data_IF_474670193008
#
_entry.id   IF_474670193008
#
_cell.length_a   1.000
_cell.length_b   1.000
_cell.length_c   1.000
_cell.angle_alpha   90.00
_cell.angle_beta   90.00
_cell.angle_gamma   90.00
#
_symmetry.space_group_name_H-M   'P 1'
#
loop_
_entity.id
_entity.type
_entity.pdbx_description
1 polymer ?
#
# COMPACT_ATOMS: atom_id res chain seq x y z
N UNK A 1 -26.50 -18.75 16.44
CA UNK A 1 -25.44 -20.20 15.92
C UNK A 1 -25.42 -20.25 14.48
N UNK A 2 -24.65 -19.77 13.93
CA UNK A 2 -24.20 -20.18 11.84
C UNK A 2 -23.34 -20.77 11.89
N UNK A 3 -23.49 -22.26 11.74
CA UNK A 3 -22.49 -23.26 10.95
C UNK A 3 -21.61 -22.70 10.13
N UNK A 4 -20.19 -22.56 10.37
CA UNK A 4 -19.16 -22.22 9.03
C UNK A 4 -19.01 -23.52 8.41
N UNK A 5 -19.60 -23.32 7.14
CA UNK A 5 -19.77 -24.13 6.14
C UNK A 5 -18.37 -24.47 5.09
N UNK A 6 -17.77 -25.30 5.14
CA UNK A 6 -16.65 -25.71 3.48
C UNK A 6 -16.34 -23.70 3.09
N UNK A 7 -14.97 -23.62 3.95
CA UNK A 7 -14.39 -22.38 2.89
C UNK A 7 -14.37 -22.51 1.54
N UNK A 8 -14.78 -20.87 1.01
CA UNK A 8 -15.10 -20.13 -0.44
C UNK A 8 -14.03 -20.55 -1.09
N UNK A 9 -14.01 -21.55 -2.04
CA UNK A 9 -13.46 -21.63 -2.58
C UNK A 9 -12.58 -20.70 -3.89
N UNK A 10 -12.74 -19.37 -3.84
CA UNK A 10 -12.64 -18.28 -3.93
C UNK A 10 -11.69 -17.48 -2.86
N UNK A 11 -12.01 -17.83 -2.07
CA UNK A 11 -11.36 -16.66 -0.79
C UNK A 11 -10.24 -17.79 -0.64
N UNK A 12 -10.20 -19.11 -0.39
CA UNK A 12 -8.82 -20.32 -0.61
C UNK A 12 -7.80 -19.63 -1.71
N UNK A 13 -8.35 -19.74 -2.84
CA UNK A 13 -7.53 -19.18 -3.60
C UNK A 13 -6.64 -17.69 -3.50
N UNK A 14 -7.82 -16.45 -3.05
CA UNK A 14 -7.30 -15.33 -2.77
C UNK A 14 -5.97 -15.53 -1.54
N UNK A 15 -5.79 -15.98 -0.31
CA UNK A 15 -5.01 -16.68 0.92
C UNK A 15 -4.16 -17.03 -0.18
N UNK A 16 -4.43 -18.17 -0.68
CA UNK A 16 -3.03 -18.53 -1.49
C UNK A 16 -1.72 -17.78 -2.25
N UNK A 17 -2.90 -17.43 -2.98
CA UNK A 17 -2.39 -16.23 -3.68
C UNK A 17 -1.52 -15.23 -3.41
N UNK A 18 -1.98 -14.77 -1.82
CA UNK A 18 -1.54 -13.70 -1.37
C UNK A 18 -0.30 -14.35 -0.41
N UNK A 19 0.04 -15.69 -0.23
CA UNK A 19 0.73 -16.30 0.73
C UNK A 19 1.70 -16.07 -0.25
N UNK A 20 2.03 -16.94 -1.67
CA UNK A 20 2.71 -17.13 -2.97
C UNK A 20 3.29 -15.68 -3.16
N UNK A 21 2.40 -14.61 -3.68
CA UNK A 21 3.01 -13.28 -4.25
C UNK A 21 3.58 -12.68 -3.35
N UNK A 22 3.54 -13.28 -1.85
CA UNK A 22 4.05 -12.35 -0.94
C UNK A 22 5.82 -13.24 -0.58
N UNK A 23 5.78 -14.55 -1.11
CA UNK A 23 6.92 -14.99 -0.81
C UNK A 23 7.87 -14.54 -1.89
N UNK A 24 7.25 -14.48 -2.94
CA UNK A 24 7.91 -14.17 -4.18
C UNK A 24 8.71 -13.00 -4.39
N UNK A 25 7.92 -12.02 -3.80
CA UNK A 25 8.31 -10.61 -2.89
C UNK A 25 9.25 -10.44 -2.36
N UNK A 26 9.11 -11.37 -1.50
CA UNK A 26 10.37 -11.06 0.01
C UNK A 26 11.90 -11.80 -0.86
N UNK A 27 11.63 -12.90 -2.15
CA UNK A 27 12.92 -13.25 -2.63
C UNK A 27 13.15 -12.35 -4.13
N UNK A 28 14.33 -12.03 -3.88
CA UNK A 28 14.52 -11.31 -5.41
C UNK A 28 14.36 -11.92 -6.68
N UNK A 29 14.35 -13.74 -6.75
CA UNK A 29 14.23 -14.93 -7.40
C UNK A 29 13.80 -15.94 -6.75
N UNK A 30 12.65 -16.91 -7.14
CA UNK A 30 12.73 -18.19 -6.76
C UNK A 30 12.13 -19.45 -7.31
N UNK A 31 12.78 -20.39 -7.41
CA UNK A 31 12.08 -21.71 -7.74
C UNK A 31 10.34 -21.70 -7.56
N UNK A 32 9.62 -23.09 -8.30
CA UNK A 32 8.42 -23.31 -7.65
C UNK A 32 8.86 -24.43 -6.27
N UNK A 33 10.29 -24.84 -6.14
CA UNK A 33 10.43 -25.88 -5.23
C UNK A 33 10.96 -24.47 -3.85
N UNK A 34 11.45 -23.82 -3.94
CA UNK A 34 11.56 -22.91 -2.79
C UNK A 34 10.47 -22.31 -2.69
N UNK A 35 9.49 -21.54 -3.11
CA UNK A 35 8.35 -21.37 -3.20
C UNK A 35 7.09 -22.22 -2.23
N UNK A 36 7.35 -23.74 -2.71
CA UNK A 36 6.47 -24.47 -1.85
C UNK A 36 7.20 -24.77 -0.34
N UNK A 37 8.55 -24.69 -0.40
CA UNK A 37 9.25 -25.19 0.87
C UNK A 37 9.01 -24.09 1.92
N UNK A 38 9.03 -22.50 1.53
CA UNK A 38 9.04 -21.21 2.11
C UNK A 38 7.10 -21.12 2.77
N UNK A 39 6.27 -21.09 1.79
CA UNK A 39 4.60 -21.41 1.96
C UNK A 39 4.05 -22.73 2.29
N UNK A 40 4.63 -23.80 2.18
CA UNK A 40 4.09 -25.18 2.99
C UNK A 40 2.98 -25.32 2.10
N UNK A 41 2.52 -24.72 0.87
CA UNK A 41 1.24 -25.40 0.20
C UNK A 41 2.31 -26.64 -0.58
N UNK A 42 1.12 -27.21 -1.63
CA UNK A 42 1.66 -28.51 -2.18
C UNK A 42 2.23 -27.47 -3.86
N UNK A 43 2.90 -28.79 -4.43
CA UNK A 43 3.41 -28.05 -5.43
C UNK A 43 2.70 -27.66 -6.57
N UNK A 44 1.26 -28.34 -6.80
CA UNK A 44 0.02 -28.13 -7.59
C UNK A 44 -0.62 -26.79 -7.35
N UNK A 45 -0.80 -26.66 -6.12
CA UNK A 45 -1.22 -25.40 -5.44
C UNK A 45 -0.34 -24.42 -6.18
N UNK A 46 0.87 -24.10 -5.74
CA UNK A 46 1.47 -23.26 -5.81
C UNK A 46 1.86 -23.09 -7.17
N UNK A 47 2.02 -23.70 -8.57
CA UNK A 47 2.07 -24.08 -9.51
C UNK A 47 0.82 -23.39 -10.73
N UNK A 48 -0.40 -23.63 -10.13
CA UNK A 48 -1.76 -22.77 -10.64
C UNK A 48 -1.35 -21.34 -10.05
N UNK A 49 -1.24 -21.13 -9.55
CA UNK A 49 -1.12 -19.60 -8.44
C UNK A 49 -0.05 -18.47 -8.67
N UNK A 50 0.85 -19.50 -9.23
CA UNK A 50 1.80 -18.85 -10.24
C UNK A 50 1.44 -18.35 -11.29
N UNK A 51 0.94 -19.64 -12.01
CA UNK A 51 0.59 -19.17 -13.67
C UNK A 51 -0.57 -18.19 -13.79
N UNK A 52 -1.53 -17.93 -12.39
CA UNK A 52 -2.54 -17.13 -12.73
C UNK A 52 -1.55 -15.74 -12.48
N UNK A 53 -0.88 -15.33 -11.62
CA UNK A 53 -0.20 -14.31 -10.85
C UNK A 53 0.88 -13.77 -12.30
N UNK A 54 1.37 -14.65 -13.57
CA UNK A 54 1.89 -14.50 -14.77
C UNK A 54 0.98 -13.97 -15.26
N UNK A 55 -0.38 -14.81 -15.60
CA UNK A 55 -1.81 -14.23 -16.25
C UNK A 55 -1.83 -12.59 -15.49
N UNK A 56 -2.34 -12.44 -14.44
CA UNK A 56 -2.02 -11.34 -14.19
C UNK A 56 -0.98 -10.12 -14.37
N UNK A 57 0.06 -10.89 -14.78
CA UNK A 57 0.83 -9.57 -15.09
C UNK A 57 1.76 -9.08 -14.24
N UNK A 58 1.51 -9.76 -12.50
CA UNK A 58 2.54 -9.48 -11.22
C UNK A 58 3.77 -10.59 -11.10
N UNK A 59 3.89 -11.80 -12.14
CA UNK A 59 5.48 -12.29 -11.86
C UNK A 59 5.62 -12.73 -13.17
N UNK A 60 6.43 -12.85 -13.42
CA UNK A 60 7.41 -13.45 -14.64
C UNK A 60 8.32 -14.93 -14.44
N UNK A 61 7.98 -14.99 -15.71
CA UNK A 61 9.09 -16.67 -15.32
C UNK A 61 10.35 -15.94 -15.96
N UNK A 62 11.63 -16.09 -15.71
CA UNK A 62 12.81 -15.94 -16.54
C UNK A 62 13.61 -17.47 -16.28
N UNK A 63 14.10 -17.88 -17.87
CA UNK A 63 14.91 -18.71 -18.06
C UNK A 63 16.25 -18.23 -17.39
N UNK A 64 16.82 -19.76 -16.91
CA UNK A 64 17.94 -19.77 -16.31
C UNK A 64 19.31 -19.21 -16.72
N UNK A 65 20.47 -18.43 -16.63
CA UNK A 65 21.52 -18.24 -16.70
C UNK A 65 21.87 -19.14 -17.55
N UNK A 66 22.29 -18.97 -18.78
CA UNK A 66 22.43 -19.75 -20.01
C UNK A 66 24.39 -19.72 -19.77
N UNK A 67 24.75 -19.21 -18.73
CA UNK A 67 26.38 -19.10 -18.64
C UNK A 67 26.68 -19.92 -17.01
N UNK A 68 25.71 -20.32 -16.58
CA UNK A 68 26.53 -21.83 -15.42
C UNK A 68 26.60 -22.88 -15.97
N UNK A 69 27.55 -23.15 -16.37
CA UNK A 69 28.22 -24.22 -17.01
C UNK A 69 27.16 -25.44 -16.35
N UNK A 70 26.88 -26.44 -17.54
CA UNK A 70 26.33 -27.26 -17.70
C UNK A 70 26.51 -28.52 -16.96
N UNK A 71 25.25 -28.37 -15.60
CA UNK A 71 24.62 -29.53 -14.70
C UNK A 71 23.48 -30.38 -15.43
N UNK A 72 24.11 -31.37 -15.87
CA UNK A 72 23.08 -32.47 -16.67
C UNK A 72 21.69 -32.11 -15.51
N UNK A 73 20.63 -31.35 -16.49
CA UNK A 73 19.44 -31.17 -15.89
C UNK A 73 18.75 -30.31 -16.46
N UNK A 74 17.37 -30.28 -17.23
CA UNK A 74 16.56 -29.42 -17.36
C UNK A 74 16.83 -28.20 -16.10
N UNK A 75 17.26 -27.05 -16.77
CA UNK A 75 17.61 -25.95 -16.05
C UNK A 75 16.30 -25.67 -15.24
N UNK A 76 16.41 -25.02 -14.09
CA UNK A 76 14.81 -24.95 -12.95
C UNK A 76 14.35 -23.81 -13.20
N UNK A 77 13.34 -23.48 -13.55
CA UNK A 77 12.22 -22.24 -13.52
C UNK A 77 12.63 -21.39 -12.64
N UNK A 78 12.81 -19.83 -12.79
CA UNK A 78 12.58 -19.01 -11.81
C UNK A 78 11.57 -18.01 -12.09
N UNK A 79 11.22 -17.98 -11.09
CA UNK A 79 10.13 -16.70 -11.05
C UNK A 79 10.41 -15.42 -10.16
N UNK A 80 10.31 -14.23 -10.87
CA UNK A 80 10.51 -13.04 -10.05
C UNK A 80 9.36 -12.17 -9.76
N UNK A 81 9.15 -11.60 -8.93
CA UNK A 81 7.95 -10.42 -8.60
C UNK A 81 8.07 -9.15 -9.60
N UNK A 82 7.27 -8.70 -10.30
CA UNK A 82 7.28 -8.08 -10.92
C UNK A 82 6.77 -6.46 -9.94
N UNK A 83 7.34 -5.58 -9.80
CA UNK A 83 7.33 -4.37 -8.75
C UNK A 83 6.90 -3.81 -10.23
N UNK A 84 7.53 -3.99 -11.28
CA UNK A 84 7.15 -2.63 -12.28
C UNK A 84 5.78 -3.02 -12.64
N UNK A 85 5.29 -3.92 -12.41
CA UNK A 85 3.56 -4.30 -12.89
C UNK A 85 2.48 -2.89 -12.30
N UNK A 86 3.23 -2.15 -11.70
CA UNK A 86 1.62 -0.91 -11.89
C UNK A 86 2.67 -0.41 -10.50
N UNK A 87 2.20 1.02 -10.42
CA UNK A 87 2.46 1.99 -9.26
C UNK A 87 1.67 2.53 -7.82
N UNK A 88 2.09 2.42 -6.98
CA UNK A 88 1.34 3.05 -6.06
C UNK A 88 1.32 4.85 -5.50
N UNK A 89 0.49 5.53 -5.47
CA UNK A 89 0.20 7.23 -5.00
C UNK A 89 0.61 7.04 -3.31
N UNK A 90 1.25 7.28 -2.77
CA UNK A 90 1.16 7.82 -1.30
C UNK A 90 0.91 9.76 -1.43
N UNK A 91 -0.39 10.68 -0.54
CA UNK A 91 -0.91 11.65 -0.60
C UNK A 91 -1.35 11.98 1.06
N UNK A 92 0.13 13.22 1.77
CA UNK A 92 -0.10 13.45 2.79
C UNK A 92 -0.94 14.89 2.47
N UNK A 93 -1.83 14.90 2.70
CA UNK A 93 -2.36 16.36 2.76
C UNK A 93 -2.47 17.14 4.55
N UNK A 94 -2.03 17.98 4.82
CA UNK A 94 -1.62 18.84 6.12
C UNK A 94 -2.22 20.32 6.30
N UNK A 95 -1.95 20.98 7.49
CA UNK A 95 -2.20 22.07 7.18
C UNK A 95 -1.73 23.44 6.36
N UNK A 96 -0.42 23.12 6.29
CA UNK A 96 0.55 23.74 5.54
C UNK A 96 1.16 23.54 4.67
N UNK A 97 1.17 21.88 3.94
CA UNK A 97 1.66 21.72 2.99
C UNK A 97 0.86 20.42 2.30
N UNK A 98 0.65 20.14 1.28
CA UNK A 98 0.61 18.68 0.34
C UNK A 98 1.52 18.23 0.00
N UNK A 99 1.72 16.72 0.06
CA UNK A 99 2.66 15.87 -0.16
C UNK A 99 2.35 14.67 -1.17
N UNK A 100 3.66 14.32 -1.87
CA UNK A 100 2.68 13.09 -2.68
C UNK A 100 4.40 12.14 -2.94
N UNK A 101 4.23 11.10 -3.26
CA UNK A 101 5.03 10.02 -3.26
C UNK A 101 4.96 9.33 -4.37
N UNK A 102 5.51 8.63 -5.92
CA UNK A 102 4.95 7.37 -6.23
C UNK A 102 6.45 6.42 -6.39
N UNK A 103 5.55 5.24 -6.36
CA UNK A 103 6.84 4.16 -5.80
C UNK A 103 6.35 2.78 -6.63
N UNK A 104 6.82 1.96 -6.85
CA UNK A 104 6.57 0.48 -7.55
C UNK A 104 6.10 -0.32 -7.07
N UNK A 105 5.68 -1.86 -7.21
CA UNK A 105 5.02 -2.48 -5.99
C UNK A 105 5.69 -2.21 -4.69
N UNK A 106 6.86 -2.40 -4.79
CA UNK A 106 8.03 -2.91 -3.82
C UNK A 106 8.11 -1.63 -2.66
N UNK A 107 7.75 -0.62 -3.44
CA UNK A 107 8.04 0.29 -2.98
C UNK A 107 8.85 1.06 -2.76
N UNK A 108 9.43 0.88 -3.30
CA UNK A 108 10.73 2.04 -4.04
C UNK A 108 10.03 3.35 -5.02
N UNK A 109 10.77 4.44 -4.08
CA UNK A 109 10.06 5.82 -4.81
C UNK A 109 10.90 6.04 -5.66
N UNK A 110 10.26 6.60 -7.11
CA UNK A 110 10.33 6.97 -8.16
C UNK A 110 10.34 8.69 -8.17
N UNK A 111 9.64 9.13 -7.37
CA UNK A 111 9.50 10.52 -7.12
C UNK A 111 8.62 10.83 -6.37
N UNK A 112 9.19 12.60 -5.81
CA UNK A 112 8.24 12.64 -4.39
C UNK A 112 8.22 14.32 -4.85
N UNK A 113 6.80 14.84 -4.23
CA UNK A 113 6.63 16.68 -4.18
C UNK A 113 6.12 17.19 -3.10
N UNK A 114 6.26 18.10 -2.59
CA UNK A 114 5.52 18.83 -1.97
C UNK A 114 5.43 19.99 -2.57
N UNK A 115 4.18 20.78 -1.87
CA UNK A 115 3.54 22.44 -2.36
C UNK A 115 3.45 22.91 -0.97
N UNK A 116 3.72 24.04 -0.20
CA UNK A 116 2.68 24.69 0.82
C UNK A 116 1.56 25.01 0.51
N UNK A 117 1.15 25.06 1.37
CA UNK A 117 -0.51 25.47 1.36
C UNK A 117 -0.74 26.60 2.43
N UNK A 118 -1.52 27.26 2.44
CA UNK A 118 -1.90 28.54 3.25
C UNK A 118 -3.19 28.16 4.20
N UNK A 119 -2.43 28.87 5.70
CA UNK A 119 -3.40 28.24 6.45
C UNK A 119 -4.51 28.38 6.32
N UNK A 120 -5.49 29.41 6.15
CA UNK A 120 -6.23 29.75 5.23
C UNK A 120 -7.10 29.04 4.41
N UNK A 121 -6.39 28.20 3.32
CA UNK A 121 -6.95 27.42 2.51
C UNK A 121 -8.29 26.66 2.84
N UNK A 122 -9.07 27.03 1.70
CA UNK A 122 -10.39 26.14 1.67
C UNK A 122 -10.20 24.70 1.73
N UNK A 123 -11.47 23.98 1.52
CA UNK A 123 -11.41 22.30 1.23
C UNK A 123 -10.77 22.57 -0.18
N UNK A 124 -11.71 23.15 -0.75
CA UNK A 124 -11.11 22.88 -2.60
C UNK A 124 -9.66 23.08 -3.03
N UNK A 125 -9.20 24.62 -2.66
CA UNK A 125 -8.22 24.95 -2.50
C UNK A 125 -6.87 24.08 -2.17
N UNK A 126 -7.15 23.00 -1.07
CA UNK A 126 -6.03 22.22 -0.87
C UNK A 126 -6.26 20.77 -1.72
N UNK A 127 -7.16 20.31 -1.97
CA UNK A 127 -7.58 18.99 -2.89
C UNK A 127 -7.20 19.49 -4.23
N UNK A 128 -7.42 20.83 -4.82
CA UNK A 128 -6.99 21.17 -5.92
C UNK A 128 -5.32 21.47 -6.03
N UNK A 129 -4.54 21.66 -5.01
CA UNK A 129 -3.50 21.87 -4.68
C UNK A 129 -2.57 20.08 -4.68
N UNK A 130 -3.07 19.66 -4.35
CA UNK A 130 -3.24 17.68 -4.05
C UNK A 130 -3.29 17.38 -5.65
N UNK A 131 -4.43 17.56 -6.70
CA UNK A 131 -4.16 17.31 -7.50
C UNK A 131 -3.11 17.73 -8.71
N UNK A 132 -2.86 19.00 -8.05
CA UNK A 132 -1.56 19.76 -9.08
C UNK A 132 -0.60 19.25 -8.89
N UNK A 133 -0.32 18.77 -7.36
CA UNK A 133 0.72 17.68 -7.04
C UNK A 133 0.99 16.67 -7.53
N UNK A 134 0.24 15.84 -7.69
CA UNK A 134 -0.22 14.56 -8.39
C UNK A 134 0.32 14.74 -9.54
N UNK A 135 -0.97 15.67 -10.68
CA UNK A 135 -0.26 15.60 -12.24
C UNK A 135 1.36 15.93 -12.35
N UNK A 136 1.47 17.12 -11.78
CA UNK A 136 3.37 17.24 -11.41
C UNK A 136 4.05 16.27 -11.62
N UNK A 137 4.04 15.30 -10.35
CA UNK A 137 4.48 14.28 -9.75
C UNK A 137 5.01 12.83 -10.77
N UNK A 138 3.71 12.56 -11.12
CA UNK A 138 3.22 11.43 -12.25
C UNK A 138 3.72 11.79 -13.22
N UNK A 139 3.63 13.44 -13.90
CA UNK A 139 4.22 13.44 -15.68
C UNK A 139 5.96 13.92 -15.31
N UNK A 140 6.54 14.17 -14.21
CA UNK A 140 7.98 14.24 -14.26
C UNK A 140 8.70 12.60 -13.95
N UNK A 141 7.87 11.90 -13.09
CA UNK A 141 8.37 10.47 -12.85
C UNK A 141 7.67 9.60 -14.38
N UNK A 142 7.01 9.85 -14.95
CA UNK A 142 7.08 9.12 -16.34
C UNK A 142 6.02 8.04 -16.21
N UNK A 143 5.22 8.27 -15.43
CA UNK A 143 4.19 7.51 -14.51
C UNK A 143 2.54 7.77 -15.15
N UNK A 144 1.96 6.90 -16.06
CA UNK A 144 0.81 6.95 -16.38
C UNK A 144 0.00 6.87 -15.28
N UNK A 145 -1.55 7.76 -14.99
CA UNK A 145 -2.46 7.55 -14.06
C UNK A 145 -2.95 6.58 -14.45
N UNK A 146 -2.97 5.87 -15.35
CA UNK A 146 -3.91 4.67 -15.53
C UNK A 146 -3.57 3.71 -14.81
N UNK A 147 -2.00 3.50 -14.73
CA UNK A 147 -0.74 2.54 -14.14
C UNK A 147 -1.06 2.43 -12.39
N UNK A 148 -1.18 3.89 -12.19
CA UNK A 148 -1.76 3.35 -10.40
C UNK A 148 -2.76 2.47 -10.20
N UNK A 149 -2.64 1.59 -8.85
CA UNK A 149 -2.92 0.76 -8.34
C UNK A 149 -3.78 0.95 -7.66
N UNK A 150 -3.28 1.37 -6.41
CA UNK A 150 -3.98 2.45 -5.89
C UNK A 150 -2.92 3.62 -5.11
N UNK A 151 -4.27 4.47 -4.17
CA UNK A 151 -3.84 5.64 -3.70
C UNK A 151 -3.75 5.54 -2.38
N UNK A 152 -3.10 5.80 -1.84
CA UNK A 152 -2.78 6.14 -0.21
C UNK A 152 -2.57 7.27 0.34
N UNK A 153 -4.09 7.83 1.07
CA UNK A 153 -3.53 9.64 1.56
C UNK A 153 -4.05 9.85 2.79
N UNK A 154 -3.21 10.28 3.59
CA UNK A 154 -2.65 10.64 4.54
C UNK A 154 -3.67 11.96 5.25
N UNK A 155 -4.25 12.07 6.48
CA UNK A 155 -5.19 13.29 6.93
C UNK A 155 -4.93 13.75 8.03
N UNK A 156 -4.81 15.10 8.78
CA UNK A 156 -5.52 15.16 10.30
C UNK A 156 -6.55 14.51 10.69
N UNK A 157 -6.94 13.84 12.16
CA UNK A 157 -8.38 14.37 12.06
C UNK A 157 -8.73 12.70 12.05
N UNK A 158 -9.71 12.36 12.45
CA UNK A 158 -10.65 11.35 13.18
C UNK A 158 -10.67 10.25 11.28
N UNK A 159 -10.87 9.60 10.90
CA UNK A 159 -10.98 8.77 9.75
C UNK A 159 -11.77 7.58 9.89
N UNK A 160 -13.06 7.58 9.11
CA UNK A 160 -13.98 6.23 9.12
C UNK A 160 -13.52 5.14 8.19
N UNK A 161 -13.77 3.96 8.31
CA UNK A 161 -13.37 3.41 7.15
C UNK A 161 -13.89 3.56 6.12
N UNK A 162 -14.92 4.25 5.66
CA UNK A 162 -15.40 4.69 4.32
C UNK A 162 -14.09 5.78 3.92
N UNK A 163 -13.58 6.25 4.50
CA UNK A 163 -12.42 7.48 4.10
C UNK A 163 -13.31 9.06 4.50
N UNK A 164 -14.44 8.71 5.35
CA UNK A 164 -14.76 10.35 5.65
C UNK A 164 -14.71 10.77 6.82
N UNK A 165 -14.10 11.69 6.90
CA UNK A 165 -12.89 12.60 8.15
C UNK A 165 -13.96 13.06 9.15
N UNK A 166 -14.03 12.43 9.82
CA UNK A 166 -15.71 12.90 10.91
C UNK A 166 -15.23 13.52 11.73
N UNK A 167 -13.86 14.33 12.41
CA UNK A 167 -13.65 15.42 12.96
C UNK A 167 -12.22 15.68 12.89
N UNK A 168 -11.83 17.01 12.48
CA UNK A 168 -10.76 17.34 12.15
C UNK A 168 -10.54 19.00 12.69
N UNK A 169 -9.53 18.89 13.95
CA UNK A 169 -9.56 19.98 14.90
C UNK A 169 -8.59 20.99 13.92
N UNK A 170 -6.99 20.72 13.51
CA UNK A 170 -6.62 21.01 11.98
C UNK A 170 -7.30 21.31 11.34
N UNK A 171 -8.13 21.14 10.60
CA UNK A 171 -8.62 21.56 9.36
C UNK A 171 -10.47 21.72 9.29
N UNK A 172 -10.76 22.37 9.86
CA UNK A 172 -12.33 23.12 10.36
C UNK A 172 -13.07 22.14 9.04
N UNK A 173 -13.27 22.69 7.92
CA UNK A 173 -13.72 21.98 6.42
C UNK A 173 -13.61 20.42 6.55
N UNK A 174 -12.73 19.64 7.07
CA UNK A 174 -12.18 18.20 6.71
C UNK A 174 -13.26 17.79 7.80
N UNK A 175 -14.04 18.12 8.82
CA UNK A 175 -15.16 17.69 9.76
C UNK A 175 -16.24 17.43 9.08
N UNK A 176 -16.46 15.98 8.65
CA UNK A 176 -18.09 15.62 7.77
C UNK A 176 -17.48 15.55 6.32
N UNK A 177 -16.36 15.81 5.80
CA UNK A 177 -15.46 15.53 4.66
C UNK A 177 -15.80 14.05 3.97
N UNK A 178 -16.40 13.74 2.95
CA UNK A 178 -16.35 12.56 2.59
C UNK A 178 -15.27 12.19 1.78
N UNK A 179 -13.56 12.45 1.92
CA UNK A 179 -12.65 12.64 1.23
C UNK A 179 -12.10 11.55 0.63
N UNK A 180 -12.56 10.32 1.15
CA UNK A 180 -12.29 9.25 0.08
C UNK A 180 -13.12 9.70 -1.07
N UNK A 181 -14.82 9.34 -1.24
CA UNK A 181 -14.90 9.88 -2.10
C UNK A 181 -14.86 11.08 -3.13
N UNK A 182 -14.55 12.08 -2.72
CA UNK A 182 -13.78 13.30 -3.39
C UNK A 182 -12.57 13.17 -4.35
N UNK A 183 -12.11 12.09 -3.61
CA UNK A 183 -10.27 12.27 -3.87
C UNK A 183 -10.19 11.14 -5.06
N UNK A 184 -11.40 9.92 -4.98
CA UNK A 184 -11.57 8.35 -6.04
C UNK A 184 -11.97 9.17 -7.23
N UNK A 185 -12.78 10.07 -7.60
CA UNK A 185 -13.16 10.79 -9.07
C UNK A 185 -12.02 11.10 -9.67
N UNK A 186 -11.08 11.04 -9.11
CA UNK A 186 -9.82 11.65 -10.48
C UNK A 186 -9.08 10.56 -10.09
N UNK A 187 -9.58 9.11 -9.60
CA UNK A 187 -8.62 8.26 -9.97
C UNK A 187 -9.54 6.79 -10.25
N UNK A 188 -8.69 6.29 -11.54
CA UNK A 188 -9.25 4.86 -12.03
C UNK A 188 -9.28 3.45 -10.60
N UNK A 189 -8.86 4.11 -9.63
CA UNK A 189 -8.15 2.54 -8.80
C UNK A 189 -8.42 3.15 -7.18
N UNK A 190 -8.81 2.12 -6.35
CA UNK A 190 -9.08 2.34 -5.21
C UNK A 190 -8.02 3.64 -4.25
N UNK A 191 -8.82 4.19 -3.58
CA UNK A 191 -8.05 5.27 -2.64
C UNK A 191 -8.38 4.83 -0.91
N UNK A 192 -7.71 4.84 -0.60
CA UNK A 192 -7.68 4.51 1.03
C UNK A 192 -7.35 6.05 1.49
N UNK A 193 -8.08 6.74 2.40
CA UNK A 193 -7.85 7.73 3.62
C UNK A 193 -7.53 6.80 4.85
N UNK A 194 -6.17 7.45 5.71
CA UNK A 194 -6.45 7.10 6.61
C UNK A 194 -5.92 7.85 7.52
N UNK A 195 -5.88 8.20 8.59
CA UNK A 195 -5.22 9.31 9.93
C UNK A 195 -3.59 9.47 9.80
N UNK A 196 -3.16 10.52 9.57
CA UNK A 196 -1.59 10.59 9.60
C UNK A 196 -0.90 10.00 10.43
N UNK A 197 -1.03 10.17 11.50
CA UNK A 197 0.03 9.32 12.67
C UNK A 197 -0.25 7.89 12.48
N UNK A 198 -1.47 7.39 12.11
CA UNK A 198 -1.41 5.95 12.10
C UNK A 198 -0.90 5.00 10.72
N UNK A 199 -0.80 6.31 9.38
CA UNK A 199 -0.21 6.01 8.20
C UNK A 199 1.38 6.08 8.26
N UNK A 200 1.86 6.47 9.26
CA UNK A 200 2.85 7.10 9.73
C UNK A 200 3.61 6.19 10.87
N UNK A 201 2.91 5.42 11.75
CA UNK A 201 3.17 4.20 12.55
C UNK A 201 3.10 3.04 11.86
N UNK A 202 2.02 2.75 10.64
CA UNK A 202 2.22 2.09 9.62
C UNK A 202 3.44 1.55 8.55
N UNK A 203 3.60 2.89 8.17
CA UNK A 203 5.27 3.00 7.32
C UNK A 203 6.43 2.62 8.09
N UNK A 204 6.81 3.66 9.63
CA UNK A 204 7.60 3.18 9.95
C UNK A 204 7.38 1.85 10.72
N UNK A 205 6.56 0.75 10.96
CA UNK A 205 6.84 -0.64 10.97
C UNK A 205 7.15 -1.51 9.69
N UNK A 206 6.99 -0.73 8.68
CA UNK A 206 7.57 -1.39 7.13
C UNK A 206 8.80 -1.32 6.66
N UNK A 207 9.33 -0.11 6.77
CA UNK A 207 10.60 0.07 6.41
C UNK A 207 11.59 1.70 7.19
N UNK A 208 10.84 2.10 8.34
CA UNK A 208 10.87 3.23 9.45
C UNK A 208 11.87 2.26 10.76
N UNK A 209 11.92 3.16 11.60
CA UNK A 209 12.61 2.43 12.60
C UNK A 209 12.08 1.67 13.44
N UNK A 210 10.00 1.16 13.70
CA UNK A 210 9.79 0.04 13.69
C UNK A 210 9.84 -1.27 13.27
N UNK A 211 10.63 -1.43 12.16
CA UNK A 211 10.89 -2.66 11.59
C UNK A 211 10.86 -4.12 12.27
N UNK A 212 11.35 -3.76 13.25
CA UNK A 212 11.96 -4.71 14.72
C UNK A 212 10.94 -5.03 15.49
N UNK A 213 9.50 -4.24 15.35
CA UNK A 213 8.88 -4.16 16.42
C UNK A 213 7.37 -4.33 15.62
N UNK A 214 6.55 -5.49 16.59
CA UNK A 214 5.28 -5.71 16.53
C UNK A 214 4.17 -4.34 17.43
N UNK A 215 4.63 -4.51 18.19
CA UNK A 215 3.91 -3.22 19.22
C UNK A 215 4.49 -2.03 18.99
N UNK A 216 4.04 -0.68 18.37
CA UNK A 216 4.34 0.32 18.13
C UNK A 216 3.37 0.95 18.89
N UNK A 217 3.64 2.73 19.41
CA UNK A 217 3.48 3.63 19.63
C UNK A 217 4.46 4.96 18.88
N UNK A 218 3.41 5.31 17.81
CA UNK A 218 4.28 6.50 17.28
C UNK A 218 3.20 8.24 17.72
N UNK A 219 4.04 8.75 17.77
CA UNK A 219 3.38 10.13 18.51
C UNK A 219 3.89 11.23 17.49
N UNK A 220 2.91 11.90 16.52
CA UNK A 220 3.32 13.32 16.07
C UNK A 220 3.13 14.08 16.82
N UNK A 221 5.03 14.90 17.61
CA UNK A 221 5.06 15.83 18.26
C UNK A 221 4.42 17.23 17.36
N UNK A 222 3.58 17.72 16.98
CA UNK A 222 3.52 19.17 16.62
C UNK A 222 2.13 19.62 16.68
N UNK A 223 1.78 21.29 15.77
CA UNK A 223 0.83 21.69 16.55
C UNK A 223 -0.45 21.00 16.40
N UNK A 224 -0.81 19.93 15.89
CA UNK A 224 -2.19 18.94 16.11
C UNK A 224 -1.39 17.96 17.08
N UNK A 225 -1.01 17.76 18.05
CA UNK A 225 -0.70 15.94 18.33
C UNK A 225 -1.66 15.17 17.39
N UNK A 226 -0.86 14.04 17.27
CA UNK A 226 -1.56 12.79 16.81
C UNK A 226 -0.67 11.64 17.32
N UNK A 227 -1.62 10.76 17.75
CA UNK A 227 -0.99 9.34 18.00
C UNK A 227 -1.59 7.88 17.32
N UNK A 228 -0.21 7.19 16.79
CA UNK A 228 -0.85 5.62 16.13
C UNK A 228 -0.42 4.83 16.41
N UNK A 229 -1.07 3.48 16.75
CA UNK A 229 -0.83 2.66 17.30
C UNK A 229 -0.97 1.07 16.90
N UNK A 230 0.32 0.18 16.73
CA UNK A 230 -0.20 -1.27 16.27
C UNK A 230 0.42 -2.21 17.41
N UNK A 231 -0.93 -2.97 17.60
CA UNK A 231 -0.14 -4.28 18.46
C UNK A 231 -0.69 -5.56 17.45
N UNK A 232 0.93 -6.46 18.14
CA UNK A 232 0.70 -7.68 17.09
C UNK A 232 0.69 -7.08 15.51
N UNK A 233 1.56 -6.35 15.26
CA UNK A 233 1.66 -6.00 14.02
C UNK A 233 0.42 -5.31 13.14
N UNK A 234 -0.60 -5.29 14.24
CA UNK A 234 -1.50 -4.73 13.44
C UNK A 234 -2.52 -3.24 14.13
N UNK A 235 -2.74 -2.45 12.93
CA UNK A 235 -3.37 -1.10 13.16
C UNK A 235 -4.43 -1.27 14.35
N UNK A 236 -4.37 -0.27 15.11
CA UNK A 236 -5.17 -0.83 16.23
C UNK A 236 -6.23 0.74 15.87
N UNK A 237 -7.15 1.27 15.43
CA UNK A 237 -7.64 2.35 14.93
C UNK A 237 -8.67 2.81 16.00
N UNK A 238 -8.93 1.99 16.99
CA UNK A 238 -10.03 2.03 18.31
C UNK A 238 -11.09 2.65 17.88
N UNK A 239 -12.12 2.29 18.98
CA UNK A 239 -13.91 2.71 18.45
C UNK A 239 -14.16 3.78 17.70
N UNK A 240 -14.45 3.51 16.61
CA UNK A 240 -15.30 4.60 15.61
C UNK A 240 -13.81 5.63 14.71
N UNK A 241 -12.57 4.90 15.19
CA UNK A 241 -11.54 5.39 14.25
C UNK A 241 -10.24 6.58 15.38
N UNK A 242 -10.80 6.66 16.45
CA UNK A 242 -10.31 7.29 17.65
C UNK A 242 -9.48 7.05 18.26
N UNK A 243 -8.29 5.87 18.42
CA UNK A 243 -7.37 5.50 18.67
C UNK A 243 -6.21 6.77 19.14
N UNK A 244 -5.99 6.95 19.81
CA UNK A 244 -4.81 8.37 19.46
C UNK A 244 -4.67 9.77 19.05
N UNK A 245 -6.62 9.96 18.99
CA UNK A 245 -7.03 10.95 18.78
C UNK A 245 -7.50 11.97 19.62
#
# INVERSE_FOLDING_TARGET
MGRLIGGDPSLLRRINSAVVLHALRAAERATLTEVTRVTGLSRPTVEGVVEDLIGAGLVVEEAADVTVVRRQGRPARRFRFRAEAGYLLGLDIGAHRVSAVVADLDGRVLGAQDRGVAEGASAEERLERARTVVAELLRRAGVPRSALRAVGVGTPGIVETDGTVRLCAALPEWTGLRLGERLSRSFKCPVLVENDANAAAVAEHWKGAAVDSDDVVLVLAGLSPGAGSLIGGRLHRGYGGGAGG
#
